data_IF_268940209520
#
_entry.id   IF_268940209520
#
_cell.length_a   1.000
_cell.length_b   1.000
_cell.length_c   1.000
_cell.angle_alpha   90.00
_cell.angle_beta   90.00
_cell.angle_gamma   90.00
#
_symmetry.space_group_name_H-M   'P 1'
#
loop_
_entity.id
_entity.type
_entity.pdbx_description
1 polymer ?
#
# COMPACT_ATOMS: atom_id res chain seq x y z
N UNK A 1 -21.12 -11.60 12.79
CA UNK A 1 -20.01 -11.84 13.51
C UNK A 1 -19.27 -12.58 12.53
N UNK A 2 -18.00 -11.67 12.15
CA UNK A 2 -17.00 -12.07 11.30
C UNK A 2 -16.21 -12.92 12.17
N UNK A 3 -15.59 -13.90 11.12
CA UNK A 3 -14.38 -14.86 10.83
C UNK A 3 -13.56 -14.54 12.67
N UNK A 4 -12.75 -13.50 12.48
CA UNK A 4 -11.93 -12.71 13.21
C UNK A 4 -12.30 -12.61 15.02
N UNK A 5 -13.75 -12.30 14.83
CA UNK A 5 -14.49 -12.41 16.24
C UNK A 5 -14.60 -13.64 16.76
N UNK A 6 -14.90 -14.58 16.09
CA UNK A 6 -14.93 -16.24 16.75
C UNK A 6 -13.35 -16.50 16.99
N UNK A 7 -12.48 -16.31 15.65
CA UNK A 7 -10.77 -16.66 16.40
C UNK A 7 -10.30 -15.82 17.81
N UNK A 8 -11.00 -14.59 17.96
CA UNK A 8 -10.85 -14.34 19.25
C UNK A 8 -11.68 -14.71 20.30
N UNK A 9 -12.76 -14.89 20.49
CA UNK A 9 -13.51 -15.75 21.13
C UNK A 9 -12.93 -16.62 21.59
N UNK A 10 -12.56 -17.61 20.75
CA UNK A 10 -11.37 -18.75 20.94
C UNK A 10 -10.39 -19.18 21.29
N UNK A 11 -9.96 -18.06 21.57
CA UNK A 11 -8.40 -17.85 22.13
C UNK A 11 -7.21 -17.33 21.24
N UNK A 12 -7.65 -18.01 19.85
CA UNK A 12 -6.91 -18.68 18.99
C UNK A 12 -6.08 -16.85 18.99
N UNK A 13 -6.75 -15.92 18.55
CA UNK A 13 -6.10 -14.55 18.47
C UNK A 13 -6.08 -13.75 19.67
N UNK A 14 -5.46 -12.81 19.90
CA UNK A 14 -5.48 -12.21 20.89
C UNK A 14 -5.38 -10.64 20.71
N UNK A 15 -6.65 -9.94 20.64
CA UNK A 15 -6.24 -8.14 20.55
C UNK A 15 -5.09 -7.58 20.89
N UNK A 16 -5.06 -6.40 20.44
CA UNK A 16 -4.24 -5.27 21.53
C UNK A 16 -2.68 -5.76 22.02
N UNK A 17 -2.22 -6.83 20.90
CA UNK A 17 -0.85 -7.04 20.88
C UNK A 17 0.16 -6.00 20.74
N UNK A 18 -0.21 -5.21 19.48
CA UNK A 18 0.29 -3.83 19.31
C UNK A 18 0.51 -2.38 19.40
N UNK A 19 1.20 -2.12 19.48
CA UNK A 19 1.16 -0.20 19.36
C UNK A 19 1.19 -0.17 17.44
N UNK A 20 0.55 1.16 17.09
CA UNK A 20 0.25 0.85 16.02
C UNK A 20 0.67 2.41 15.58
N UNK A 21 1.93 2.14 14.70
CA UNK A 21 2.30 3.66 14.08
C UNK A 21 1.64 3.38 12.76
N UNK A 22 1.21 4.49 12.00
CA UNK A 22 0.94 4.13 10.95
C UNK A 22 1.70 5.61 10.12
N UNK A 23 1.88 5.46 9.07
CA UNK A 23 2.25 6.57 7.79
C UNK A 23 1.43 6.64 6.57
N UNK A 24 1.23 8.05 6.58
CA UNK A 24 0.28 7.82 5.31
C UNK A 24 1.05 8.59 3.88
N UNK A 25 1.60 7.45 2.84
CA UNK A 25 2.51 8.66 2.09
C UNK A 25 1.83 9.36 0.80
N UNK A 26 0.13 9.32 0.79
CA UNK A 26 -0.59 9.81 -0.53
C UNK A 26 -0.25 11.46 0.08
N UNK A 27 -0.47 11.77 1.49
CA UNK A 27 -0.13 13.29 2.07
C UNK A 27 1.09 13.87 1.81
N UNK A 28 1.97 13.42 1.03
CA UNK A 28 3.55 13.80 1.01
C UNK A 28 3.02 15.58 -0.08
N UNK A 29 3.17 16.50 -0.44
CA UNK A 29 3.53 17.22 -1.04
C UNK A 29 4.02 17.05 -1.83
N UNK A 30 4.00 16.56 -3.44
CA UNK A 30 4.66 15.52 -4.53
C UNK A 30 5.39 17.04 -5.80
N UNK A 31 6.00 18.13 -5.29
CA UNK A 31 6.65 18.93 -5.35
C UNK A 31 7.56 19.00 -6.35
N UNK A 32 7.93 19.42 -8.07
CA UNK A 32 8.55 19.14 -8.90
C UNK A 32 9.92 20.40 -8.34
N UNK A 33 9.85 20.97 -7.00
CA UNK A 33 10.79 21.58 -6.23
C UNK A 33 11.17 20.45 -5.38
N UNK A 34 12.41 19.88 -4.82
CA UNK A 34 13.14 19.14 -4.60
C UNK A 34 13.36 19.55 -3.25
N UNK A 35 13.45 20.39 -2.39
CA UNK A 35 13.69 21.12 -0.97
C UNK A 35 12.16 20.95 -0.48
N UNK A 36 11.39 21.53 -1.27
CA UNK A 36 9.57 21.44 -0.93
C UNK A 36 9.06 19.82 -0.29
N UNK A 37 9.97 19.35 -1.44
CA UNK A 37 9.42 17.58 -1.51
C UNK A 37 9.46 17.08 -0.53
N UNK A 38 11.32 17.17 -0.25
CA UNK A 38 11.73 16.72 1.27
C UNK A 38 11.26 17.53 2.59
N UNK A 39 10.84 18.89 2.27
CA UNK A 39 10.56 19.32 3.50
C UNK A 39 9.22 18.58 3.78
N UNK A 40 8.33 18.46 2.84
CA UNK A 40 7.02 17.62 2.95
C UNK A 40 7.13 16.43 3.40
N UNK A 41 7.58 15.60 2.89
CA UNK A 41 8.02 14.47 3.15
C UNK A 41 8.42 13.89 4.56
N UNK A 42 9.42 15.01 4.86
CA UNK A 42 9.93 14.82 6.47
C UNK A 42 8.81 15.23 7.52
N UNK A 43 7.98 16.41 7.03
CA UNK A 43 6.90 17.22 7.75
C UNK A 43 5.67 15.83 8.12
N UNK A 44 5.44 15.38 6.70
CA UNK A 44 4.54 13.75 6.61
C UNK A 44 4.52 12.89 7.81
N UNK A 45 5.89 12.57 7.88
CA UNK A 45 6.60 11.45 8.63
C UNK A 45 6.71 12.06 9.84
N UNK A 46 7.09 13.03 10.57
CA UNK A 46 7.12 13.60 11.61
C UNK A 46 5.45 13.96 12.31
N UNK A 47 5.05 14.64 11.38
CA UNK A 47 3.11 14.36 11.87
C UNK A 47 2.75 13.18 11.76
N UNK A 48 2.91 11.83 11.25
CA UNK A 48 2.55 10.75 12.06
C UNK A 48 2.72 10.08 13.57
N UNK A 49 4.65 10.67 13.40
CA UNK A 49 4.65 10.34 14.65
C UNK A 49 4.30 11.02 16.02
N UNK A 50 3.97 12.30 15.55
CA UNK A 50 3.26 13.27 16.95
C UNK A 50 1.35 12.88 17.39
N UNK A 51 1.33 11.95 16.11
CA UNK A 51 -0.26 11.24 16.08
C UNK A 51 -0.03 10.11 16.99
N UNK A 52 0.89 9.36 17.08
CA UNK A 52 1.40 8.01 17.57
C UNK A 52 1.59 8.89 18.91
N UNK A 53 2.25 9.54 19.56
CA UNK A 53 2.12 9.88 20.72
C UNK A 53 1.17 10.65 21.77
N UNK A 54 0.37 11.59 20.22
CA UNK A 54 -1.28 11.88 21.15
C UNK A 54 -1.96 10.78 21.66
N UNK A 55 -1.74 9.22 20.38
CA UNK A 55 -2.34 8.03 20.72
C UNK A 55 -2.15 7.80 22.08
N UNK A 56 -0.90 7.38 22.19
CA UNK A 56 -0.39 6.07 23.06
C UNK A 56 0.23 7.05 24.26
N UNK A 57 0.31 8.27 24.69
CA UNK A 57 1.23 8.92 25.60
C UNK A 57 -0.01 8.55 26.97
N UNK A 58 -0.95 8.39 26.99
CA UNK A 58 -1.38 7.73 28.16
C UNK A 58 -0.70 6.00 28.80
N UNK A 59 0.16 5.48 27.98
CA UNK A 59 0.69 3.88 27.91
C UNK A 59 2.23 4.28 28.03
N UNK A 60 2.92 5.62 27.59
CA UNK A 60 4.57 5.56 27.81
C UNK A 60 4.89 6.62 28.69
N UNK A 61 4.08 6.61 29.77
CA UNK A 61 4.56 6.90 30.85
C UNK A 61 3.74 7.92 31.77
N UNK A 62 4.68 9.13 32.65
CA UNK A 62 3.62 10.18 33.10
C UNK A 62 4.03 11.47 32.33
N UNK A 63 4.72 11.74 31.41
CA UNK A 63 4.82 12.62 30.50
C UNK A 63 3.00 12.17 29.83
N UNK A 64 2.54 14.10 29.29
CA UNK A 64 1.63 14.51 28.41
C UNK A 64 1.99 14.37 27.10
N UNK A 65 1.27 14.30 26.50
CA UNK A 65 1.27 14.48 24.85
C UNK A 65 2.13 15.46 24.38
N UNK A 66 1.82 16.58 24.62
CA UNK A 66 2.58 17.34 24.24
C UNK A 66 3.67 17.56 24.76
N UNK A 67 4.46 17.36 26.06
CA UNK A 67 5.72 16.80 26.54
C UNK A 67 6.63 15.75 25.80
N UNK A 68 5.72 14.73 25.39
CA UNK A 68 6.37 13.39 24.57
C UNK A 68 6.55 14.05 22.91
N UNK A 69 5.70 14.76 22.32
CA UNK A 69 6.23 15.41 21.27
C UNK A 69 7.30 16.40 21.26
N UNK A 70 7.36 17.30 22.49
CA UNK A 70 8.52 18.78 22.26
C UNK A 70 9.86 17.37 22.85
N UNK A 71 9.70 16.71 23.27
CA UNK A 71 11.03 16.15 23.95
C UNK A 71 11.51 15.14 22.95
N UNK A 72 10.58 14.22 22.00
CA UNK A 72 10.85 13.61 20.99
C UNK A 72 10.82 13.17 19.73
N UNK A 73 9.90 14.62 19.48
CA UNK A 73 10.23 14.98 17.68
C UNK A 73 11.06 15.99 17.41
N UNK A 74 12.05 15.63 16.44
CA UNK A 74 12.92 16.47 15.90
C UNK A 74 12.96 16.87 14.41
N UNK A 75 13.43 17.90 14.19
CA UNK A 75 13.17 18.21 12.73
C UNK A 75 13.30 17.16 12.05
N UNK A 76 14.33 16.24 11.93
CA UNK A 76 15.01 15.32 11.60
C UNK A 76 13.86 13.98 11.29
N UNK A 77 12.98 13.67 10.78
CA UNK A 77 11.92 12.79 10.92
C UNK A 77 12.28 11.36 10.96
N UNK A 78 13.59 11.12 10.75
CA UNK A 78 15.16 9.66 10.80
C UNK A 78 15.03 9.69 12.61
N UNK A 79 15.27 10.81 13.10
CA UNK A 79 15.87 10.84 14.50
C UNK A 79 14.31 10.99 15.33
N UNK A 80 13.77 11.43 14.96
CA UNK A 80 12.02 10.84 15.64
C UNK A 80 11.89 9.26 16.01
N UNK A 81 11.49 8.85 14.50
CA UNK A 81 11.29 7.56 14.40
C UNK A 81 12.27 6.68 15.59
N UNK A 82 13.74 7.15 15.07
CA UNK A 82 14.63 5.87 16.40
C UNK A 82 14.09 6.50 17.99
N UNK A 83 13.86 7.73 18.46
CA UNK A 83 13.37 8.06 19.32
C UNK A 83 12.12 7.75 20.09
N UNK A 84 11.16 7.49 19.15
CA UNK A 84 9.70 6.65 19.21
C UNK A 84 10.23 5.27 19.71
N UNK A 85 10.96 4.71 18.68
CA UNK A 85 11.11 3.06 19.27
C UNK A 85 11.85 3.02 20.71
N UNK A 86 12.41 4.07 20.97
CA UNK A 86 13.45 4.40 22.01
C UNK A 86 12.37 4.13 23.62
N UNK A 87 11.38 5.58 22.90
CA UNK A 87 10.02 6.06 24.47
C UNK A 87 9.66 4.12 24.74
N UNK A 88 8.73 3.62 23.20
CA UNK A 88 8.02 2.32 23.67
C UNK A 88 8.50 1.55 23.76
N UNK A 89 10.02 1.47 23.72
CA UNK A 89 11.24 0.34 24.30
C UNK A 89 11.26 0.30 26.04
N UNK A 90 11.59 2.05 26.60
CA UNK A 90 11.79 1.82 27.29
C UNK A 90 10.29 1.76 28.67
N UNK A 91 8.96 2.11 27.71
CA UNK A 91 7.72 1.37 28.72
C UNK A 91 7.50 0.25 28.47
N UNK A 92 7.76 -0.53 27.37
CA UNK A 92 7.71 -1.68 27.18
C UNK A 92 8.25 -2.71 28.34
N UNK A 93 9.39 -1.94 28.58
CA UNK A 93 10.76 -2.72 29.06
C UNK A 93 10.44 -2.12 31.29
N UNK A 94 9.68 -1.28 31.61
CA UNK A 94 9.28 -1.04 32.71
C UNK A 94 7.84 -1.79 33.11
N UNK A 95 7.18 -2.84 32.40
CA UNK A 95 6.00 -3.54 33.04
C UNK A 95 6.34 -4.71 33.71
N UNK A 96 5.76 -4.17 34.47
CA UNK A 96 6.24 -6.08 35.76
C UNK A 96 5.35 -6.45 36.20
N UNK A 97 3.91 -5.66 35.77
CA UNK A 97 2.51 -6.29 36.71
C UNK A 97 1.50 -6.73 35.58
N UNK A 98 0.60 -8.29 35.81
CA UNK A 98 -0.09 -8.74 34.95
C UNK A 98 -1.42 -7.57 34.70
N UNK A 99 -1.72 -6.48 35.21
CA UNK A 99 -2.45 -5.77 35.33
C UNK A 99 -2.14 -4.22 34.44
N UNK A 100 -1.09 -4.13 34.23
CA UNK A 100 -0.11 -2.95 33.37
C UNK A 100 -0.86 -2.95 32.05
N UNK A 101 -1.55 -1.78 31.28
CA UNK A 101 -2.06 -1.75 30.44
C UNK A 101 -1.22 -2.12 29.06
N UNK A 102 0.29 -2.09 29.18
CA UNK A 102 0.81 -2.86 28.22
C UNK A 102 1.51 -4.28 28.24
N UNK A 103 0.44 -4.97 29.41
CA UNK A 103 1.13 -6.46 29.79
C UNK A 103 0.51 -7.03 28.26
N UNK A 104 1.62 -7.82 27.38
CA UNK A 104 1.00 -8.56 26.59
C UNK A 104 1.35 -7.97 24.82
N UNK A 105 1.69 -6.45 25.29
CA UNK A 105 2.13 -5.85 24.04
C UNK A 105 3.38 -5.99 23.39
N UNK A 106 3.90 -6.05 22.38
CA UNK A 106 4.62 -7.28 21.61
C UNK A 106 5.69 -5.94 21.20
N UNK A 107 5.29 -4.34 20.96
CA UNK A 107 6.11 -3.26 20.25
C UNK A 107 5.25 -2.78 19.51
N UNK A 108 5.97 -2.44 18.48
CA UNK A 108 4.95 -0.95 17.51
C UNK A 108 4.86 -2.51 16.27
N UNK A 109 3.67 -2.25 15.59
CA UNK A 109 3.51 -2.67 14.26
C UNK A 109 3.81 -0.93 13.69
N UNK A 110 4.23 -1.55 12.43
CA UNK A 110 4.55 -0.26 11.56
C UNK A 110 3.53 -0.70 10.51
N UNK A 111 2.35 0.63 10.32
CA UNK A 111 2.19 0.37 9.13
C UNK A 111 2.36 1.31 8.06
N UNK A 112 2.51 1.27 6.45
CA UNK A 112 2.89 2.00 5.71
C UNK A 112 1.96 2.15 4.08
N UNK A 113 1.00 2.98 3.75
CA UNK A 113 0.12 3.50 2.76
C UNK A 113 0.78 4.48 1.86
N UNK A 114 0.33 3.80 0.38
CA UNK A 114 1.14 4.44 -0.53
C UNK A 114 2.44 4.83 -0.35
N UNK A 115 3.36 3.65 -0.11
CA UNK A 115 4.97 3.63 -0.16
C UNK A 115 5.42 3.80 -1.24
N UNK A 116 4.62 4.28 -2.43
CA UNK A 116 5.59 4.02 -3.98
C UNK A 116 5.21 5.59 -4.20
N UNK A 117 3.79 6.32 -3.91
CA UNK A 117 3.08 7.36 -4.31
C UNK A 117 4.77 8.75 -4.39
N UNK A 118 5.51 8.35 -3.60
CA UNK A 118 6.10 9.53 -3.58
C UNK A 118 7.42 9.32 -4.66
N UNK A 119 7.67 8.12 -4.66
CA UNK A 119 8.90 7.86 -5.38
C UNK A 119 8.12 7.61 -6.95
N UNK A 120 7.05 7.60 -6.89
CA UNK A 120 6.48 7.29 -8.58
C UNK A 120 6.79 8.56 -9.61
N UNK A 121 6.28 9.88 -8.80
CA UNK A 121 6.59 11.56 -8.93
C UNK A 121 7.37 11.58 -9.65
N UNK A 122 9.05 11.24 -9.41
CA UNK A 122 10.06 11.64 -9.58
C UNK A 122 10.31 10.34 -10.98
N UNK A 123 9.48 9.73 -11.58
CA UNK A 123 9.61 8.82 -12.83
C UNK A 123 9.36 9.53 -14.17
N UNK A 124 10.53 10.34 -14.32
CA UNK A 124 9.84 10.67 -15.78
C UNK A 124 10.91 10.16 -17.16
N UNK A 125 10.01 9.62 -17.60
CA UNK A 125 9.88 9.44 -19.38
C UNK A 125 10.58 9.89 -20.14
N UNK A 126 11.18 11.24 -19.81
CA UNK A 126 11.33 12.37 -20.84
C UNK A 126 13.12 12.42 -20.41
N UNK A 127 13.67 11.76 -19.18
CA UNK A 127 14.87 12.25 -18.18
C UNK A 127 15.26 10.45 -18.08
N UNK A 128 15.60 10.25 -19.59
CA UNK A 128 16.60 8.63 -19.01
C UNK A 128 17.61 8.63 -18.44
N UNK A 129 18.06 9.62 -17.72
CA UNK A 129 19.00 9.98 -16.53
C UNK A 129 18.83 8.30 -15.81
N UNK A 130 19.87 7.73 -14.92
CA UNK A 130 19.75 6.68 -14.30
C UNK A 130 18.82 7.18 -12.81
N UNK A 131 18.68 6.69 -12.18
CA UNK A 131 18.15 6.74 -10.94
C UNK A 131 18.90 7.50 -9.85
N UNK A 132 20.49 7.33 -10.57
CA UNK A 132 21.38 7.65 -9.79
C UNK A 132 21.88 9.06 -9.90
N UNK A 133 21.37 10.10 -10.84
CA UNK A 133 21.00 11.37 -11.31
C UNK A 133 20.18 12.23 -10.78
N UNK A 134 18.70 11.21 -10.12
CA UNK A 134 17.86 11.94 -9.61
C UNK A 134 18.65 12.60 -8.28
N UNK A 135 19.30 13.34 -8.05
CA UNK A 135 19.74 14.16 -7.20
C UNK A 135 19.25 14.99 -6.39
N UNK A 136 18.62 14.44 -5.26
CA UNK A 136 17.97 15.20 -4.41
C UNK A 136 17.96 14.42 -2.67
N UNK A 137 17.66 15.64 -1.80
CA UNK A 137 18.11 15.30 -0.51
C UNK A 137 16.71 13.97 -0.20
N UNK A 138 15.54 14.79 -0.60
CA UNK A 138 14.04 13.73 -0.61
C UNK A 138 14.38 12.09 -0.74
N UNK A 139 15.20 11.57 -1.54
CA UNK A 139 15.84 10.18 -1.48
C UNK A 139 16.32 9.73 -0.69
N UNK A 140 17.16 10.74 -0.46
CA UNK A 140 17.92 10.47 0.56
C UNK A 140 17.49 10.16 2.28
N UNK A 141 16.79 11.01 2.42
CA UNK A 141 15.64 11.30 3.66
C UNK A 141 15.06 9.88 3.32
N UNK A 142 14.35 9.43 2.31
CA UNK A 142 13.64 8.16 1.82
C UNK A 142 14.70 6.62 2.39
N UNK A 143 15.30 6.69 1.78
CA UNK A 143 16.58 5.75 1.73
C UNK A 143 16.52 5.95 3.24
N UNK A 144 17.23 6.70 3.94
CA UNK A 144 17.39 6.94 5.31
C UNK A 144 16.53 6.54 6.03
N UNK A 145 14.94 6.89 5.74
CA UNK A 145 14.17 6.61 6.67
C UNK A 145 13.80 5.40 7.12
N UNK A 146 13.48 4.50 5.48
CA UNK A 146 13.83 3.17 5.82
C UNK A 146 14.68 2.20 6.32
N UNK A 147 16.04 2.58 5.91
CA UNK A 147 17.25 2.11 6.24
C UNK A 147 17.31 1.87 8.24
N UNK A 148 16.98 3.28 8.64
CA UNK A 148 16.21 3.46 9.80
C UNK A 148 15.21 2.14 10.33
N UNK A 149 14.35 2.26 9.34
CA UNK A 149 12.87 1.22 10.10
C UNK A 149 13.86 0.01 9.88
N UNK A 150 14.50 -0.50 8.88
CA UNK A 150 15.39 -1.89 8.91
C UNK A 150 16.20 -1.59 9.93
N UNK A 151 16.89 -1.15 10.87
CA UNK A 151 18.03 -1.23 11.57
C UNK A 151 17.10 -1.27 12.91
N UNK A 152 15.39 -1.04 13.08
CA UNK A 152 15.06 -0.77 13.90
C UNK A 152 14.13 -2.28 14.63
N UNK A 153 13.75 -3.01 13.13
CA UNK A 153 13.00 -4.28 12.79
C UNK A 153 13.86 -5.23 13.38
N UNK A 154 12.32 -5.77 14.19
CA UNK A 154 13.32 -7.36 14.66
C UNK A 154 13.69 -6.86 16.54
N UNK A 155 14.54 -6.61 16.13
CA UNK A 155 15.87 -6.11 17.62
C UNK A 155 15.80 -4.78 18.18
N UNK A 156 14.59 -4.40 17.99
CA UNK A 156 14.92 -3.02 18.58
C UNK A 156 13.46 -2.49 18.48
N UNK A 157 12.33 -3.44 18.49
CA UNK A 157 10.82 -2.90 18.64
C UNK A 157 9.65 -2.29 17.71
N UNK A 158 10.01 -2.53 16.43
CA UNK A 158 9.00 -2.40 15.35
C UNK A 158 9.25 -3.81 15.23
N UNK A 159 8.44 -4.76 15.64
CA UNK A 159 8.40 -6.15 15.36
C UNK A 159 7.44 -6.80 14.09
N UNK A 160 6.49 -5.85 13.76
CA UNK A 160 6.11 -5.75 12.43
C UNK A 160 5.58 -4.65 11.32
N UNK A 161 6.43 -4.59 9.67
CA UNK A 161 5.45 -3.70 9.07
C UNK A 161 4.80 -4.45 7.98
N UNK A 162 4.26 -3.68 7.49
CA UNK A 162 2.95 -3.59 6.53
C UNK A 162 2.81 -2.69 5.65
N UNK A 163 3.23 -2.65 4.60
CA UNK A 163 2.83 -2.01 3.44
C UNK A 163 2.54 -1.86 2.30
N UNK A 164 1.59 -0.59 1.94
CA UNK A 164 0.89 -0.90 0.60
C UNK A 164 1.34 -0.05 -0.67
N UNK A 165 1.11 -0.12 -1.88
CA UNK A 165 1.66 0.53 -2.77
C UNK A 165 1.35 -0.32 -4.28
N UNK A 166 1.69 0.20 -5.49
CA UNK A 166 1.36 -0.36 -6.45
C UNK A 166 2.41 -0.97 -7.20
N UNK A 167 3.67 0.10 -7.05
CA UNK A 167 5.05 -0.21 -7.97
C UNK A 167 5.56 -0.49 -7.44
N UNK A 168 6.69 -1.52 -7.91
CA UNK A 168 7.62 -2.46 -7.59
C UNK A 168 8.76 -1.93 -7.50
N UNK A 169 9.11 -0.62 -8.46
CA UNK A 169 9.92 0.13 -8.93
C UNK A 169 10.70 0.86 -7.38
N UNK A 170 10.02 0.83 -6.54
CA UNK A 170 10.50 1.51 -5.41
C UNK A 170 11.02 0.69 -4.08
N UNK A 171 11.02 -0.67 -4.67
CA UNK A 171 11.15 -1.37 -3.73
C UNK A 171 12.73 -2.47 -4.32
N UNK A 172 13.02 -2.04 -5.76
CA UNK A 172 14.26 -2.71 -6.06
C UNK A 172 15.11 -2.09 -5.42
N UNK A 173 16.34 -3.24 -5.17
CA UNK A 173 18.01 -3.22 -4.99
C UNK A 173 17.91 -1.76 -4.83
N UNK A 174 18.28 -0.81 -5.80
CA UNK A 174 18.55 0.31 -6.12
C UNK A 174 17.94 1.64 -5.38
N UNK A 175 16.83 1.47 -5.24
CA UNK A 175 15.52 2.60 -4.56
C UNK A 175 15.30 2.14 -3.05
N UNK A 176 15.46 1.02 -2.46
CA UNK A 176 14.97 0.80 -0.88
C UNK A 176 16.30 -0.07 -0.10
N UNK A 177 15.88 0.98 0.71
CA UNK A 177 16.79 0.76 2.37
C UNK A 177 15.98 -0.60 2.90
N UNK A 178 15.30 -0.93 2.34
CA UNK A 178 13.98 -2.27 2.52
C UNK A 178 13.87 -3.56 1.84
N UNK A 179 15.12 -3.77 1.52
CA UNK A 179 14.82 -5.28 1.17
C UNK A 179 14.62 -6.29 1.79
N UNK A 180 14.01 -6.48 2.79
CA UNK A 180 13.54 -7.50 3.53
C UNK A 180 12.71 -7.26 3.59
N UNK A 181 11.65 -7.21 2.90
CA UNK A 181 9.88 -7.23 2.87
C UNK A 181 9.66 -8.69 1.75
N UNK A 182 8.97 -9.22 2.21
CA UNK A 182 8.47 -10.55 1.15
C UNK A 182 6.77 -9.84 0.85
N UNK A 183 7.06 -9.87 -0.32
CA UNK A 183 5.60 -9.70 -1.39
C UNK A 183 4.02 -10.85 -0.93
N UNK A 184 3.37 -10.26 -0.31
CA UNK A 184 2.33 -11.13 0.56
C UNK A 184 1.08 -11.00 -0.26
N UNK A 185 1.17 -9.85 -1.24
CA UNK A 185 -0.02 -9.65 -2.20
C UNK A 185 0.23 -11.29 -3.54
N UNK A 186 1.13 -11.94 -3.59
CA UNK A 186 1.54 -13.48 -4.11
C UNK A 186 0.88 -14.66 -3.67
N UNK A 187 0.83 -14.23 -2.38
CA UNK A 187 -0.11 -15.65 -1.46
C UNK A 187 -1.36 -15.44 -1.71
N UNK A 188 -1.76 -16.96 -2.40
CA UNK A 188 -3.35 -17.62 -3.03
C UNK A 188 -4.44 -16.86 -1.84
N UNK A 189 -3.75 -17.21 -0.42
CA UNK A 189 -4.34 -17.12 0.59
C UNK A 189 -4.83 -15.72 0.31
N UNK A 190 -4.69 -14.85 0.22
CA UNK A 190 -4.56 -13.18 0.47
C UNK A 190 -5.24 -12.42 -0.47
N UNK A 191 -4.99 -13.17 -1.61
CA UNK A 191 -5.25 -12.66 -3.00
C UNK A 191 -6.78 -12.01 -3.35
N UNK A 192 -7.68 -12.71 -2.12
CA UNK A 192 -9.14 -11.62 -2.15
C UNK A 192 -8.96 -10.74 -1.23
N UNK A 193 -8.03 -10.44 -1.05
CA UNK A 193 -7.35 -8.66 -0.22
C UNK A 193 -7.09 -7.52 -1.01
N UNK A 194 -7.28 -8.36 -2.20
CA UNK A 194 -6.77 -7.07 -3.30
C UNK A 194 -7.83 -6.70 -4.34
N UNK A 195 -9.33 -7.33 -4.03
CA UNK A 195 -10.50 -6.75 -5.19
C UNK A 195 -11.89 -8.13 -4.63
N UNK A 196 -12.74 -8.18 -4.81
CA UNK A 196 -13.73 -9.02 -4.93
C UNK A 196 -13.90 -9.71 -5.57
N UNK A 197 -14.68 -10.71 -4.98
CA UNK A 197 -14.79 -12.71 -5.96
C UNK A 197 -16.08 -12.28 -6.56
N UNK A 198 -15.58 -13.21 -7.26
CA UNK A 198 -17.37 -13.25 -8.19
C UNK A 198 -18.17 -13.61 -7.62
N UNK A 199 -18.25 -14.30 -6.47
CA UNK A 199 -19.10 -14.90 -5.25
C UNK A 199 -19.57 -13.41 -4.69
N UNK A 200 -18.61 -12.49 -4.33
CA UNK A 200 -18.88 -11.05 -3.38
C UNK A 200 -19.75 -10.30 -4.54
N UNK A 201 -19.54 -9.92 -5.83
CA UNK A 201 -20.20 -9.38 -6.89
C UNK A 201 -21.65 -9.93 -6.74
N UNK A 202 -21.84 -10.95 -7.10
CA UNK A 202 -22.98 -11.77 -6.37
C UNK A 202 -24.15 -12.04 -6.46
N UNK A 203 -23.43 -12.17 -4.71
CA UNK A 203 -24.04 -11.63 -3.02
C UNK A 203 -24.40 -10.15 -3.45
N UNK A 204 -23.28 -9.08 -4.29
CA UNK A 204 -24.34 -7.54 -3.91
C UNK A 204 -25.39 -7.47 -4.53
N UNK A 205 -25.10 -7.89 -6.20
CA UNK A 205 -26.00 -7.93 -7.12
C UNK A 205 -27.49 -8.68 -6.36
N UNK A 206 -27.75 -9.46 -5.81
CA UNK A 206 -28.39 -10.16 -5.02
C UNK A 206 -29.03 -9.35 -3.67
N UNK A 207 -28.65 -8.85 -3.40
CA UNK A 207 -29.49 -7.90 -2.30
C UNK A 207 -30.54 -6.84 -2.84
N UNK A 208 -31.50 -7.29 -1.59
CA UNK A 208 -32.79 -6.42 -1.96
C UNK A 208 -32.69 -4.72 -1.83
N UNK A 209 -33.50 -4.97 -3.35
CA UNK A 209 -33.07 -3.10 -4.19
C UNK A 209 -32.56 -3.12 -4.98
N UNK A 210 -31.33 -4.28 -5.17
CA UNK A 210 -30.34 -4.06 -6.09
C UNK A 210 -31.02 -4.56 -7.75
N UNK A 211 -30.92 -5.55 -7.62
CA UNK A 211 -31.43 -6.26 -9.05
C UNK A 211 -33.03 -6.98 -8.58
N UNK A 212 -34.37 -7.01 -9.76
CA UNK A 212 -35.39 -7.43 -9.32
C UNK A 212 -35.50 -9.13 -9.71
N UNK A 213 -35.06 -9.07 -10.83
CA UNK A 213 -34.93 -10.44 -11.23
C UNK A 213 -33.42 -11.31 -11.50
N UNK A 214 -33.52 -12.33 -12.12
CA UNK A 214 -32.59 -13.20 -11.80
C UNK A 214 -31.89 -12.66 -13.63
N UNK A 215 -33.20 -12.69 -14.43
CA UNK A 215 -32.08 -12.29 -15.62
C UNK A 215 -31.41 -11.05 -15.46
N UNK A 216 -31.76 -9.60 -15.15
CA UNK A 216 -31.25 -8.52 -14.77
C UNK A 216 -30.16 -8.73 -13.96
N UNK A 217 -29.77 -9.79 -12.55
CA UNK A 217 -28.71 -9.98 -12.07
C UNK A 217 -27.81 -10.48 -13.07
N UNK A 218 -27.89 -11.65 -14.04
CA UNK A 218 -26.67 -11.92 -14.75
C UNK A 218 -26.31 -11.32 -15.99
N UNK A 219 -27.19 -10.04 -16.33
CA UNK A 219 -26.90 -9.05 -17.54
C UNK A 219 -25.87 -8.24 -16.79
N UNK A 220 -26.20 -7.37 -15.55
CA UNK A 220 -25.22 -6.78 -14.45
C UNK A 220 -24.18 -7.42 -13.82
N UNK A 221 -24.37 -8.64 -13.57
CA UNK A 221 -22.60 -9.18 -13.80
C UNK A 221 -21.98 -9.45 -14.77
N UNK A 222 -23.05 -9.64 -15.72
CA UNK A 222 -21.90 -9.46 -17.29
C UNK A 222 -20.89 -8.74 -17.57
N UNK A 223 -21.74 -7.74 -17.47
CA UNK A 223 -20.96 -6.22 -17.75
C UNK A 223 -19.95 -6.29 -16.54
N UNK A 224 -20.42 -5.82 -15.35
CA UNK A 224 -19.27 -5.91 -14.41
C UNK A 224 -18.01 -6.65 -14.87
N UNK A 225 -18.21 -8.13 -15.10
CA UNK A 225 -17.10 -9.58 -15.14
C UNK A 225 -16.80 -8.76 -16.73
N UNK A 226 -17.01 -8.62 -17.53
CA UNK A 226 -16.57 -8.39 -19.01
C UNK A 226 -15.20 -6.87 -18.91
N UNK A 227 -15.79 -5.75 -17.85
CA UNK A 227 -15.08 -4.75 -17.46
C UNK A 227 -14.27 -4.25 -16.49
N UNK A 228 -14.58 -5.03 -15.24
CA UNK A 228 -14.31 -4.98 -13.88
C UNK A 228 -13.19 -5.50 -13.25
N UNK A 229 -13.67 -7.38 -13.88
CA UNK A 229 -12.76 -8.28 -13.29
C UNK A 229 -11.18 -8.30 -14.45
N UNK A 230 -10.50 -9.22 -13.35
CA UNK A 230 -9.22 -9.44 -14.53
C UNK A 230 -7.74 -9.28 -14.12
N UNK A 231 -8.18 -8.82 -12.43
CA UNK A 231 -6.90 -8.41 -11.74
C UNK A 231 -6.53 -10.03 -11.21
N UNK A 232 -5.24 -10.62 -11.28
CA UNK A 232 -4.16 -11.43 -10.24
C UNK A 232 -3.12 -10.84 -10.40
N UNK A 233 -2.89 -11.34 -8.89
CA UNK A 233 -2.00 -10.78 -8.16
C UNK A 233 -1.24 -12.55 -7.62
N UNK A 234 -1.34 -13.53 -7.96
CA UNK A 234 -0.87 -14.70 -7.56
C UNK A 234 -0.19 -15.10 -9.21
N UNK A 235 1.00 -15.45 -8.61
CA UNK A 235 2.13 -16.04 -10.16
C UNK A 235 1.08 -17.42 -10.62
N UNK A 236 1.08 -17.15 -11.47
CA UNK A 236 0.09 -18.50 -12.13
C UNK A 236 -1.21 -18.94 -12.34
N UNK A 237 -1.94 -18.79 -12.77
CA UNK A 237 -3.32 -19.37 -12.93
C UNK A 237 -4.42 -20.34 -11.93
N UNK A 238 -3.92 -20.16 -11.00
CA UNK A 238 -4.45 -21.39 -9.97
C UNK A 238 -5.52 -20.25 -9.23
N UNK A 239 -5.78 -19.65 -9.13
CA UNK A 239 -7.03 -18.57 -8.41
C UNK A 239 -7.56 -17.75 -9.24
N UNK A 240 -8.86 -17.26 -9.24
CA UNK A 240 -9.49 -16.77 -10.20
C UNK A 240 -9.57 -15.01 -9.56
N UNK A 241 -9.61 -14.53 -10.78
CA UNK A 241 -9.48 -13.23 -11.18
C UNK A 241 -10.29 -12.59 -10.40
N UNK A 242 -9.70 -11.52 -9.28
CA UNK A 242 -10.71 -10.26 -8.98
C UNK A 242 -10.97 -9.22 -9.40
N UNK A 243 -12.30 -8.65 -9.03
CA UNK A 243 -12.60 -7.70 -9.79
C UNK A 243 -12.37 -6.25 -9.09
N UNK A 244 -11.89 -5.08 -9.50
CA UNK A 244 -11.54 -3.66 -8.73
C UNK A 244 -12.79 -3.52 -7.68
N UNK A 245 -12.56 -3.55 -6.11
CA UNK A 245 -13.62 -2.82 -5.72
C UNK A 245 -14.31 -1.85 -6.01
N UNK A 246 -13.57 -0.89 -6.01
CA UNK A 246 -14.05 0.82 -6.32
C UNK A 246 -14.90 0.86 -7.56
N UNK A 247 -14.49 0.40 -8.74
CA UNK A 247 -15.45 0.44 -10.07
C UNK A 247 -16.66 -0.61 -9.80
N UNK A 248 -16.42 -1.70 -8.83
CA UNK A 248 -17.65 -2.72 -8.41
C UNK A 248 -18.64 -1.55 -7.71
N UNK A 249 -17.92 -0.89 -7.02
CA UNK A 249 -18.97 0.04 -5.67
C UNK A 249 -19.62 0.74 -6.44
N UNK A 250 -18.96 2.30 -7.44
CA UNK A 250 -19.35 2.96 -8.84
C UNK A 250 -20.97 2.65 -9.27
N UNK A 251 -20.25 1.02 -9.71
CA UNK A 251 -21.88 0.75 -10.83
C UNK A 251 -23.03 0.17 -9.88
N UNK A 252 -22.25 -0.55 -8.84
CA UNK A 252 -23.99 -0.80 -7.93
C UNK A 252 -24.66 0.26 -7.38
N UNK A 253 -23.39 1.26 -6.85
CA UNK A 253 -24.44 2.51 -6.48
C UNK A 253 -25.00 3.15 -7.72
N UNK A 254 -24.60 3.04 -8.89
CA UNK A 254 -25.24 3.84 -9.61
C UNK A 254 -26.40 3.04 -10.24
N UNK A 255 -26.49 1.90 -10.47
CA UNK A 255 -27.63 0.93 -10.37
C UNK A 255 -28.59 0.92 -9.48
N UNK A 256 -28.46 0.94 -7.79
CA UNK A 256 -29.33 1.26 -6.83
C UNK A 256 -30.09 2.90 -7.16
N UNK A 257 -29.32 3.74 -7.40
CA UNK A 257 -29.98 5.28 -7.84
C UNK A 257 -30.80 5.41 -8.85
N UNK A 258 -30.57 4.43 -10.20
CA UNK A 258 -31.08 4.08 -11.07
C UNK A 258 -30.60 5.68 -11.89
N UNK A 259 -28.94 5.99 -11.69
CA UNK A 259 -27.84 6.45 -12.63
C UNK A 259 -27.86 5.89 -13.96
N UNK A 260 -27.50 6.48 -14.69
CA UNK A 260 -26.99 6.36 -15.84
C UNK A 260 -25.83 5.48 -16.08
N UNK A 261 -25.25 4.42 -16.53
CA UNK A 261 -24.14 3.66 -16.02
C UNK A 261 -23.17 3.43 -17.54
N UNK A 262 -22.08 4.21 -17.60
CA UNK A 262 -21.23 3.79 -18.08
C UNK A 262 -19.85 2.62 -18.41
N UNK A 263 -19.95 1.61 -18.33
CA UNK A 263 -18.55 0.40 -18.14
C UNK A 263 -17.70 0.94 -18.25
N UNK A 264 -17.23 1.63 -19.71
CA UNK A 264 -15.97 2.07 -20.17
C UNK A 264 -15.08 3.17 -19.50
N UNK A 265 -15.54 4.23 -19.35
CA UNK A 265 -15.58 5.24 -18.33
C UNK A 265 -14.93 5.82 -17.03
N UNK A 266 -14.75 4.49 -16.40
CA UNK A 266 -14.39 4.12 -15.11
C UNK A 266 -13.50 5.00 -14.47
N UNK A 267 -13.84 6.08 -13.68
CA UNK A 267 -12.48 6.77 -12.64
C UNK A 267 -11.43 5.24 -12.15
N UNK A 268 -10.32 5.17 -12.45
CA UNK A 268 -9.51 4.49 -11.99
C UNK A 268 -9.16 3.15 -12.94
N UNK A 269 -9.78 3.44 -14.50
CA UNK A 269 -9.42 2.20 -15.36
C UNK A 269 -8.14 2.70 -15.95
N UNK A 270 -7.85 4.05 -16.50
CA UNK A 270 -6.79 4.57 -17.53
C UNK A 270 -5.22 4.46 -16.92
N UNK A 271 -4.66 4.01 -17.46
CA UNK A 271 -3.34 3.76 -17.40
C UNK A 271 -2.96 5.09 -17.35
N UNK A 272 -1.71 5.66 -16.49
CA UNK A 272 -1.36 7.08 -16.86
C UNK A 272 -0.63 7.22 -17.89
N UNK A 273 -0.96 8.49 -18.52
CA UNK A 273 -0.11 8.91 -19.54
C UNK A 273 1.14 8.87 -19.24
N UNK A 274 1.74 8.77 -18.36
CA UNK A 274 3.33 8.98 -17.99
C UNK A 274 3.43 7.61 -18.31
N UNK A 275 3.14 6.67 -17.56
CA UNK A 275 3.28 5.24 -17.34
C UNK A 275 3.15 4.63 -18.86
N UNK A 276 2.49 5.18 -19.81
CA UNK A 276 2.26 4.61 -21.54
C UNK A 276 3.50 5.65 -22.21
N UNK A 277 3.46 6.84 -21.83
CA UNK A 277 4.89 7.27 -22.87
C UNK A 277 5.96 6.77 -22.19
N UNK A 278 6.24 6.01 -20.96
CA UNK A 278 7.55 5.28 -20.21
C UNK A 278 7.53 3.62 -21.03
N UNK A 279 6.20 3.20 -21.29
CA UNK A 279 6.66 2.00 -21.86
C UNK A 279 6.61 1.86 -23.67
N UNK A 280 6.20 3.25 -24.23
CA UNK A 280 6.05 3.93 -25.59
C UNK A 280 7.57 3.71 -25.57
N UNK A 281 8.51 4.41 -24.69
CA UNK A 281 9.82 5.01 -25.02
C UNK A 281 10.33 3.41 -24.71
N UNK A 282 10.45 2.70 -24.24
CA UNK A 282 10.99 1.75 -24.34
C UNK A 282 10.55 0.46 -25.54
N UNK A 283 12.09 0.43 -26.55
CA UNK A 283 11.85 -0.32 -27.58
C UNK A 283 11.38 -2.13 -27.13
N UNK A 284 11.92 -2.55 -25.98
CA UNK A 284 10.81 -3.61 -25.87
C UNK A 284 10.05 -3.78 -24.98
N UNK A 285 9.18 -2.98 -24.40
CA UNK A 285 7.89 -3.36 -24.17
C UNK A 285 6.87 -2.66 -25.04
N UNK A 286 7.59 -2.43 -26.17
CA UNK A 286 6.51 -1.68 -27.23
C UNK A 286 6.54 -3.03 -27.81
N UNK A 287 7.63 -3.37 -28.68
CA UNK A 287 7.63 -4.65 -29.66
C UNK A 287 6.73 -5.66 -28.80
N UNK A 288 6.98 -6.29 -27.04
CA UNK A 288 6.29 -7.07 -26.32
C UNK A 288 4.77 -6.68 -26.51
N UNK A 289 4.42 -5.43 -26.42
CA UNK A 289 2.94 -5.26 -26.38
C UNK A 289 2.12 -4.97 -27.64
N UNK A 290 3.15 -5.00 -28.97
CA UNK A 290 2.89 -4.70 -30.06
C UNK A 290 2.74 -6.21 -30.89
N UNK A 291 3.39 -7.23 -30.02
CA UNK A 291 3.04 -8.73 -30.48
C UNK A 291 2.22 -9.40 -29.98
N UNK A 292 1.61 -9.05 -28.73
CA UNK A 292 1.03 -9.74 -28.18
C UNK A 292 -0.54 -9.39 -28.70
N UNK A 293 -0.68 -7.92 -29.51
CA UNK A 293 -1.94 -7.11 -29.50
C UNK A 293 -2.00 -8.01 -31.69
N UNK A 294 -0.97 -8.61 -31.81
CA UNK A 294 -1.51 -8.84 -33.11
C UNK A 294 -1.70 -10.54 -32.70
N UNK A 295 -1.29 -11.20 -31.54
CA UNK A 295 -1.57 -12.54 -31.24
C UNK A 295 -3.16 -13.12 -31.04
N UNK A 296 -3.67 -14.20 -31.16
CA UNK A 296 -4.91 -14.80 -31.09
C UNK A 296 -5.25 -15.38 -29.35
N UNK A 297 -4.30 -14.90 -28.58
CA UNK A 297 -4.51 -14.91 -26.58
C UNK A 297 -3.52 -13.63 -26.61
N UNK A 298 -4.06 -12.49 -26.58
CA UNK A 298 -3.53 -11.25 -26.03
C UNK A 298 -3.16 -11.00 -24.90
N UNK A 299 -1.78 -11.97 -24.31
CA UNK A 299 -1.81 -12.06 -23.15
C UNK A 299 -0.32 -11.76 -23.20
N UNK A 300 -0.32 -10.33 -22.21
CA UNK A 300 1.42 -10.00 -22.56
C UNK A 300 2.31 -11.14 -21.49
N UNK A 301 3.37 -11.81 -21.62
CA UNK A 301 4.16 -12.49 -20.91
C UNK A 301 5.05 -11.78 -20.11
N UNK A 302 4.31 -11.91 -19.07
CA UNK A 302 4.84 -10.71 -17.54
C UNK A 302 6.40 -10.96 -17.14
N UNK A 303 6.89 -12.71 -17.24
CA UNK A 303 7.79 -13.44 -16.67
C UNK A 303 9.01 -12.53 -17.84
N UNK A 304 8.51 -12.50 -19.39
CA UNK A 304 9.57 -11.81 -20.12
C UNK A 304 9.67 -10.76 -19.88
N UNK A 305 8.53 -9.68 -19.96
CA UNK A 305 8.59 -7.92 -19.62
C UNK A 305 9.82 -7.83 -18.45
N UNK A 306 9.51 -8.57 -17.51
CA UNK A 306 9.93 -8.64 -16.13
C UNK A 306 11.96 -8.48 -16.09
N UNK A 307 11.93 -9.49 -16.84
CA UNK A 307 13.41 -9.89 -17.15
C UNK A 307 14.06 -9.10 -18.14
N UNK A 308 13.00 -8.55 -19.30
CA UNK A 308 13.39 -7.87 -20.44
C UNK A 308 13.76 -6.12 -20.60
N UNK A 309 12.93 -5.68 -19.11
CA UNK A 309 12.45 -4.46 -18.90
C UNK A 309 13.26 -4.33 -17.84
N UNK A 310 14.39 -3.30 -17.99
CA UNK A 310 15.07 -3.10 -16.87
C UNK A 310 15.01 -1.14 -17.16
N UNK A 311 15.12 -0.29 -15.94
CA UNK A 311 14.86 1.05 -15.56
C UNK A 311 15.85 1.43 -16.31
N UNK A 312 17.28 1.04 -16.93
CA UNK A 312 18.32 1.11 -17.54
C UNK A 312 18.18 1.43 -18.60
N UNK A 313 17.45 0.57 -19.48
CA UNK A 313 17.02 0.50 -20.45
C UNK A 313 16.09 1.63 -21.38
N UNK A 314 15.85 2.32 -20.68
CA UNK A 314 14.82 3.66 -20.94
C UNK A 314 16.00 4.42 -21.19
#
# INVERSE_FOLDING_TARGET
MLDVDRDVDNGKVKPGQYLVLAFDFSAANRSSDVEAAEASLNGMLNSSIRTFYSTYAPYLGTATDDQLIRENVFPSAVESLTECVHVVNKALNAVREEDDPLCGVKGIYLLADEYDAFSNEFLSPDDARPWDHLRSNANSLLKGFWATVKSVLGVRRITKCFITGVSPLSMADRTSGFNVASYVSWRRELSGLCGLTEEDVFAALNMPGVCRTEDEMQKHFKVMKDNYNGYNFVELSQVPHIFNTNTCLEYLESLVRDEPINPSAVCNSEVSEPALQILAASPVASSIISDSLRSQDPKIPYDKLVQSFRLTSL
#
